data_IF_141907191023
#
_entry.id   IF_141907191023
#
_cell.length_a   1.000
_cell.length_b   1.000
_cell.length_c   1.000
_cell.angle_alpha   90.00
_cell.angle_beta   90.00
_cell.angle_gamma   90.00
#
_symmetry.space_group_name_H-M   'P 1'
#
loop_
_entity.id
_entity.type
_entity.pdbx_description
1 polymer ?
#
# COMPACT_ATOMS: atom_id res chain seq x y z
N UNK A 1 -4.69 -23.52 -19.34
CA UNK A 1 -4.40 -22.47 -18.28
C UNK A 1 -5.15 -22.31 -17.36
N UNK A 2 -4.73 -22.58 -16.13
CA UNK A 2 -6.13 -22.41 -15.14
C UNK A 2 -5.59 -21.13 -14.46
N UNK A 3 -6.93 -20.02 -13.86
CA UNK A 3 -6.60 -18.96 -13.40
C UNK A 3 -6.07 -19.33 -11.71
N UNK A 4 -5.61 -19.11 -11.64
CA UNK A 4 -4.93 -18.96 -9.54
C UNK A 4 -5.52 -18.06 -8.94
N UNK A 5 -6.89 -18.40 -7.87
CA UNK A 5 -7.13 -18.07 -7.05
C UNK A 5 -6.80 -17.43 -5.86
N UNK A 6 -6.58 -16.76 -4.93
CA UNK A 6 -5.75 -16.85 -3.56
C UNK A 6 -6.91 -16.14 -2.79
N UNK A 7 -7.31 -16.62 -1.69
CA UNK A 7 -8.43 -15.93 -0.77
C UNK A 7 -7.69 -15.20 -0.02
N UNK A 8 -8.21 -14.89 1.19
CA UNK A 8 -7.89 -13.72 2.33
C UNK A 8 -7.12 -14.22 3.43
N UNK A 9 -7.06 -15.80 3.30
CA UNK A 9 -5.89 -16.65 4.25
C UNK A 9 -4.46 -17.01 3.06
N UNK A 10 -4.11 -16.60 2.29
CA UNK A 10 -3.52 -16.63 1.29
C UNK A 10 -3.26 -17.94 0.63
N UNK A 11 -4.80 -18.87 0.81
CA UNK A 11 -4.71 -20.47 0.14
C UNK A 11 -5.39 -20.09 -1.12
N UNK A 12 -4.51 -21.01 -2.22
CA UNK A 12 -5.09 -20.89 -3.23
C UNK A 12 -6.09 -21.88 -3.31
N UNK A 13 -6.95 -21.49 -3.65
CA UNK A 13 -8.53 -21.75 -4.39
C UNK A 13 -8.59 -22.09 -5.90
N UNK A 14 -9.16 -22.76 -6.43
CA UNK A 14 -9.93 -22.55 -7.89
C UNK A 14 -10.98 -21.66 -8.18
N UNK A 15 -11.25 -21.73 -9.58
CA UNK A 15 -12.11 -20.56 -10.07
C UNK A 15 -13.39 -21.02 -9.46
N UNK A 16 -13.73 -22.06 -9.37
CA UNK A 16 -15.29 -22.32 -8.97
C UNK A 16 -15.43 -21.75 -7.25
N UNK A 17 -14.65 -21.63 -6.50
CA UNK A 17 -14.52 -20.84 -5.58
C UNK A 17 -14.91 -19.42 -5.54
N UNK A 18 -14.16 -18.76 -6.50
CA UNK A 18 -14.63 -17.14 -7.38
C UNK A 18 -15.85 -17.27 -7.86
N UNK A 19 -16.32 -17.94 -8.70
CA UNK A 19 -17.61 -18.08 -8.95
C UNK A 19 -18.42 -18.35 -8.18
N UNK A 20 -18.68 -19.12 -6.92
CA UNK A 20 -19.35 -19.33 -5.98
C UNK A 20 -19.63 -18.36 -4.97
N UNK A 21 -18.71 -17.63 -5.02
CA UNK A 21 -18.80 -16.70 -3.90
C UNK A 21 -18.64 -14.98 -4.27
N UNK A 22 -18.33 -14.61 -5.42
CA UNK A 22 -18.01 -13.73 -6.26
C UNK A 22 -19.15 -13.44 -7.40
N UNK A 23 -19.80 -14.64 -7.66
CA UNK A 23 -20.42 -14.52 -8.74
C UNK A 23 -19.66 -14.13 -10.19
N UNK A 24 -18.28 -14.11 -10.25
CA UNK A 24 -17.39 -13.85 -11.39
C UNK A 24 -17.87 -14.67 -12.41
N UNK A 25 -17.55 -14.13 -13.86
CA UNK A 25 -17.36 -14.82 -15.04
C UNK A 25 -16.47 -14.33 -15.52
N UNK A 26 -15.99 -15.83 -16.58
CA UNK A 26 -14.41 -15.25 -17.13
C UNK A 26 -14.59 -15.46 -18.93
N UNK A 27 -14.23 -14.87 -19.74
CA UNK A 27 -14.67 -14.64 -20.98
C UNK A 27 -13.01 -14.83 -21.68
N UNK A 28 -12.94 -16.03 -21.75
CA UNK A 28 -11.49 -16.23 -22.64
C UNK A 28 -11.21 -15.28 -24.18
N UNK A 29 -10.23 -14.42 -24.42
CA UNK A 29 -10.19 -14.21 -25.91
C UNK A 29 -9.24 -15.08 -27.33
N UNK A 30 -10.56 -15.28 -28.14
CA UNK A 30 -10.29 -16.54 -28.86
C UNK A 30 -8.98 -15.65 -29.75
N UNK A 31 -7.98 -16.47 -29.84
CA UNK A 31 -6.46 -15.88 -30.86
C UNK A 31 -6.04 -17.38 -30.72
N UNK A 32 -5.21 -17.34 -32.43
CA UNK A 32 -4.53 -18.49 -32.87
C UNK A 32 -3.49 -19.17 -31.91
N UNK A 33 -2.36 -20.13 -31.71
CA UNK A 33 -1.61 -20.15 -31.44
C UNK A 33 -0.37 -19.34 -32.04
N UNK A 34 -0.04 -19.04 -30.84
CA UNK A 34 1.18 -18.50 -31.53
C UNK A 34 1.13 -16.41 -31.54
N UNK A 35 -0.11 -16.31 -31.01
CA UNK A 35 -0.62 -14.71 -31.13
C UNK A 35 -0.47 -14.39 -29.79
N UNK A 36 0.11 -12.89 -29.83
CA UNK A 36 0.15 -12.04 -28.09
C UNK A 36 -1.19 -11.68 -27.80
N UNK A 37 -1.40 -12.20 -26.74
CA UNK A 37 -2.84 -12.09 -25.91
C UNK A 37 -2.16 -11.57 -24.69
N UNK A 38 -3.47 -10.97 -24.20
CA UNK A 38 -3.10 -11.04 -22.14
C UNK A 38 -4.56 -11.91 -21.62
N UNK A 39 -3.53 -12.52 -21.37
CA UNK A 39 -4.34 -13.39 -20.51
C UNK A 39 -4.29 -13.13 -18.76
N UNK A 40 -5.52 -13.54 -18.27
CA UNK A 40 -5.90 -13.22 -16.61
C UNK A 40 -5.28 -14.59 -16.40
N UNK A 41 -4.66 -14.40 -15.21
CA UNK A 41 -3.36 -15.32 -15.15
C UNK A 41 -3.76 -15.71 -13.32
N UNK A 42 -4.30 -14.95 -12.59
CA UNK A 42 -4.52 -14.68 -11.29
C UNK A 42 -5.66 -13.52 -10.80
N UNK A 43 -6.28 -14.47 -9.85
CA UNK A 43 -7.51 -13.24 -8.76
C UNK A 43 -7.18 -13.39 -7.38
N UNK A 44 -7.13 -12.05 -7.03
CA UNK A 44 -6.86 -11.96 -5.71
C UNK A 44 -7.83 -11.69 -4.87
N UNK A 45 -8.43 -12.45 -3.63
CA UNK A 45 -9.03 -11.53 -2.61
C UNK A 45 -8.93 -10.53 -1.86
N UNK A 46 -9.62 -9.38 -1.90
CA UNK A 46 -9.30 -8.41 -1.35
C UNK A 46 -10.04 -7.77 -0.12
N UNK A 47 -9.69 -7.38 1.10
CA UNK A 47 -11.00 -6.64 1.78
C UNK A 47 -10.09 -5.29 1.87
N UNK A 48 -11.28 -3.97 2.58
CA UNK A 48 -11.12 -2.77 3.27
C UNK A 48 -10.86 -1.85 1.90
N UNK A 49 -10.53 -2.87 1.13
CA UNK A 49 -9.89 -0.98 0.59
C UNK A 49 -11.25 -1.11 -0.97
N UNK A 50 -12.02 0.46 -1.79
CA UNK A 50 -12.71 -0.04 -2.77
C UNK A 50 -12.27 0.31 -3.80
N UNK A 51 -11.09 0.11 -3.92
CA UNK A 51 -10.29 -0.07 -5.52
C UNK A 51 -10.57 -1.23 -5.94
N UNK A 52 -10.72 -1.38 -7.17
CA UNK A 52 -10.70 -2.57 -8.28
C UNK A 52 -9.11 -2.93 -8.70
N UNK A 53 -8.24 -3.43 -7.92
CA UNK A 53 -7.09 -3.19 -8.65
C UNK A 53 -6.53 -3.72 -9.56
N UNK A 54 -6.07 -3.69 -11.04
CA UNK A 54 -5.48 -4.81 -11.87
C UNK A 54 -4.18 -4.50 -12.36
N UNK A 55 -3.53 -5.75 -12.02
CA UNK A 55 -1.62 -5.60 -12.39
C UNK A 55 -1.32 -6.62 -13.66
N UNK A 56 -0.78 -6.01 -15.06
CA UNK A 56 -0.35 -5.99 -16.03
C UNK A 56 1.09 -6.30 -15.92
N UNK A 57 1.28 -7.47 -16.35
CA UNK A 57 2.54 -8.03 -16.49
C UNK A 57 3.07 -8.73 -17.82
N UNK A 58 4.49 -8.05 -18.34
CA UNK A 58 5.14 -8.58 -19.13
C UNK A 58 5.48 -10.21 -19.40
N UNK A 59 5.72 -11.02 -20.68
CA UNK A 59 5.88 -12.76 -20.90
C UNK A 59 7.19 -12.68 -20.09
N UNK A 60 8.26 -12.22 -19.50
CA UNK A 60 8.74 -12.72 -18.74
C UNK A 60 8.51 -12.26 -16.74
N UNK A 61 7.59 -12.08 -16.40
CA UNK A 61 6.58 -11.79 -15.65
C UNK A 61 6.68 -10.03 -14.43
N UNK A 62 7.89 -9.34 -15.25
CA UNK A 62 7.93 -8.31 -15.12
C UNK A 62 6.67 -6.99 -15.34
N UNK A 63 6.48 -6.19 -14.42
CA UNK A 63 5.56 -5.15 -14.51
C UNK A 63 5.44 -4.52 -15.63
N UNK A 64 4.48 -4.58 -15.90
CA UNK A 64 4.22 -3.40 -17.67
C UNK A 64 3.17 -2.31 -17.61
N UNK A 65 4.16 -0.85 -17.08
CA UNK A 65 3.25 0.30 -17.36
C UNK A 65 2.80 0.92 -18.53
N UNK A 66 2.48 1.86 -18.43
CA UNK A 66 1.52 2.48 -19.03
C UNK A 66 0.67 1.55 -20.44
N UNK A 67 0.14 0.57 -19.97
CA UNK A 67 -0.87 0.11 -20.36
C UNK A 67 -2.06 0.44 -20.25
N UNK A 68 -3.08 0.56 -20.72
CA UNK A 68 -4.33 0.81 -20.99
C UNK A 68 -5.62 -0.25 -20.40
N UNK A 69 -6.19 0.30 -19.03
CA UNK A 69 -7.00 -0.98 -18.47
C UNK A 69 -8.25 -0.55 -18.63
N UNK A 70 -9.51 -1.26 -18.80
CA UNK A 70 -10.77 -0.59 -18.82
C UNK A 70 -11.59 -1.15 -18.35
N UNK A 71 -12.02 -0.15 -17.12
CA UNK A 71 -13.50 -1.10 -16.08
C UNK A 71 -14.90 -0.51 -16.79
N UNK A 72 -15.23 -1.50 -16.47
CA UNK A 72 -16.64 -1.64 -17.54
C UNK A 72 -18.09 -1.16 -16.69
N UNK A 73 -19.13 -1.34 -17.38
CA UNK A 73 -20.80 -1.38 -16.75
C UNK A 73 -21.38 -2.29 -17.55
N UNK A 74 -22.17 -2.92 -16.70
CA UNK A 74 -22.76 -4.50 -17.56
C UNK A 74 -23.35 -3.81 -18.50
N UNK A 75 -24.13 -2.52 -18.92
CA UNK A 75 -25.12 -2.39 -20.15
C UNK A 75 -24.36 -1.85 -21.10
N UNK A 76 -22.62 -2.01 -21.04
CA UNK A 76 -22.07 -1.23 -22.24
C UNK A 76 -22.03 -2.57 -23.26
N UNK A 77 -21.75 -2.11 -24.53
CA UNK A 77 -21.20 -3.37 -26.06
C UNK A 77 -19.79 -3.70 -25.35
N UNK A 78 -20.18 -5.13 -25.96
CA UNK A 78 -18.82 -5.93 -25.94
C UNK A 78 -17.88 -5.53 -26.51
N UNK A 79 -16.93 -5.35 -26.01
CA UNK A 79 -15.02 -5.01 -25.70
C UNK A 79 -14.62 -5.25 -27.61
N UNK A 80 -15.30 -6.02 -27.92
CA UNK A 80 -15.19 -6.48 -29.47
C UNK A 80 -15.85 -5.38 -30.51
N UNK A 81 -16.90 -4.73 -30.41
CA UNK A 81 -17.34 -3.88 -30.97
C UNK A 81 -17.08 -2.70 -31.14
N UNK A 82 -16.81 -1.74 -32.60
CA UNK A 82 -15.60 -0.61 -32.08
C UNK A 82 -17.11 0.34 -31.87
N UNK A 83 -16.54 0.63 -30.60
CA UNK A 83 -17.60 1.83 -29.68
C UNK A 83 -16.42 3.29 -30.76
N UNK A 84 -17.40 4.04 -30.91
CA UNK A 84 -17.43 5.69 -31.25
C UNK A 84 -16.56 6.39 -30.16
N UNK A 85 -15.61 6.77 -30.14
CA UNK A 85 -14.56 7.92 -29.24
C UNK A 85 -15.61 8.55 -28.43
N UNK A 86 -17.12 9.23 -28.75
CA UNK A 86 -17.90 9.92 -27.90
C UNK A 86 -18.73 9.35 -26.58
N UNK A 87 -18.59 7.91 -26.95
CA UNK A 87 -19.94 6.81 -26.10
C UNK A 87 -18.80 6.41 -24.97
N UNK A 88 -17.66 6.53 -25.06
CA UNK A 88 -16.58 5.80 -24.27
C UNK A 88 -16.82 6.10 -22.81
N UNK A 89 -17.26 7.58 -22.37
CA UNK A 89 -17.28 8.06 -20.97
C UNK A 89 -18.26 7.63 -20.33
N UNK A 90 -19.21 7.07 -21.22
CA UNK A 90 -20.60 6.35 -20.63
C UNK A 90 -20.64 4.96 -20.12
N UNK A 91 -19.46 4.22 -20.88
CA UNK A 91 -19.29 2.63 -20.87
C UNK A 91 -18.48 2.33 -20.10
N UNK A 92 -17.24 3.41 -19.61
CA UNK A 92 -16.37 2.80 -18.73
C UNK A 92 -15.64 3.52 -18.48
N UNK A 93 -14.76 3.33 -17.40
CA UNK A 93 -13.76 4.19 -16.72
C UNK A 93 -12.42 3.25 -17.69
N UNK A 94 -11.62 4.05 -17.54
CA UNK A 94 -10.18 3.28 -17.67
C UNK A 94 -8.75 4.05 -17.48
N UNK A 95 -7.56 3.49 -17.42
CA UNK A 95 -6.28 4.15 -17.39
C UNK A 95 -4.96 3.48 -17.26
N UNK A 96 -4.08 3.89 -17.81
CA UNK A 96 -2.69 3.71 -17.90
C UNK A 96 -2.52 2.97 -16.54
N UNK A 97 -1.54 1.55 -16.63
CA UNK A 97 -0.90 1.18 -15.50
C UNK A 97 0.47 1.88 -14.91
N UNK A 98 0.75 1.99 -13.73
CA UNK A 98 2.00 2.91 -12.85
C UNK A 98 3.24 1.99 -13.39
N UNK A 99 4.10 2.35 -12.75
CA UNK A 99 5.72 1.34 -12.93
C UNK A 99 5.74 0.11 -12.62
N UNK A 100 4.93 0.11 -11.94
CA UNK A 100 4.43 -1.80 -10.68
C UNK A 100 3.00 -2.55 -12.06
N UNK A 101 2.85 -2.06 -12.58
CA UNK A 101 1.98 -2.55 -13.66
C UNK A 101 0.48 -2.68 -13.14
N UNK A 102 0.18 -1.39 -11.92
CA UNK A 102 -1.09 -1.31 -11.30
C UNK A 102 -1.85 -0.03 -12.11
N UNK A 103 -3.07 -0.68 -12.22
CA UNK A 103 -3.84 0.77 -11.90
C UNK A 103 -5.41 0.26 -11.48
N UNK A 104 -6.15 0.99 -10.63
CA UNK A 104 -7.25 0.52 -10.25
C UNK A 104 -7.95 1.91 -9.50
N UNK A 105 -9.41 2.11 -10.41
CA UNK A 105 -10.42 3.00 -10.19
C UNK A 105 -11.41 2.15 -8.82
N UNK A 106 -11.93 3.68 -7.97
CA UNK A 106 -12.98 3.36 -6.81
C UNK A 106 -13.85 2.84 -7.62
N UNK A 107 -14.65 1.90 -6.69
CA UNK A 107 -15.41 1.32 -6.70
C UNK A 107 -16.78 2.23 -5.93
N UNK A 108 -18.00 2.55 -6.64
CA UNK A 108 -18.56 3.27 -5.49
C UNK A 108 -19.51 2.56 -5.04
N UNK A 109 -20.74 3.07 -4.61
CA UNK A 109 -22.03 2.37 -3.93
C UNK A 109 -22.97 1.11 -4.77
N UNK A 110 -22.45 1.84 -5.95
CA UNK A 110 -23.33 0.81 -6.98
C UNK A 110 -22.33 -0.62 -7.39
N UNK A 111 -21.17 -0.72 -7.08
CA UNK A 111 -20.44 -1.84 -7.11
C UNK A 111 -20.78 -3.26 -5.87
N UNK A 112 -21.87 -2.95 -4.85
CA UNK A 112 -21.93 -3.64 -4.21
C UNK A 112 -23.71 -5.06 -4.73
N UNK A 113 -22.95 -6.29 -4.78
CA UNK A 113 -23.69 -7.17 -4.63
C UNK A 113 -23.84 -8.32 -3.51
N UNK A 114 -24.76 -9.62 -3.51
CA UNK A 114 -24.85 -10.36 -2.71
C UNK A 114 -24.03 -11.20 -3.47
N UNK A 115 -23.86 -12.44 -2.40
CA UNK A 115 -22.76 -13.71 -2.55
C UNK A 115 -23.58 -14.60 -3.79
N UNK A 116 -22.32 -14.70 -4.75
CA UNK A 116 -22.78 -15.69 -5.91
C UNK A 116 -23.30 -14.79 -7.07
N UNK A 117 -23.92 -13.24 -6.77
CA UNK A 117 -24.79 -12.72 -7.57
C UNK A 117 -23.92 -12.01 -8.95
N UNK A 118 -22.41 -11.80 -8.41
CA UNK A 118 -21.58 -11.26 -9.44
C UNK A 118 -22.07 -9.60 -9.20
N UNK A 119 -20.88 -8.86 -9.41
CA UNK A 119 -21.01 -7.49 -9.30
C UNK A 119 -21.71 -6.82 -10.95
N UNK A 120 -21.38 -5.47 -10.93
CA UNK A 120 -21.65 -4.86 -12.14
C UNK A 120 -20.32 -4.66 -12.77
N UNK A 121 -19.37 -5.05 -12.48
CA UNK A 121 -18.32 -4.42 -13.52
C UNK A 121 -17.33 -5.69 -14.41
N UNK A 122 -16.54 -5.14 -15.41
CA UNK A 122 -15.95 -6.02 -15.71
C UNK A 122 -14.52 -5.19 -16.32
N UNK A 123 -13.39 -6.04 -16.23
CA UNK A 123 -12.11 -5.68 -16.52
C UNK A 123 -11.48 -6.27 -17.13
N UNK A 124 -10.45 -5.69 -18.39
CA UNK A 124 -9.93 -5.84 -19.26
C UNK A 124 -8.55 -5.12 -20.11
N UNK A 125 -7.67 -5.68 -20.76
CA UNK A 125 -6.45 -4.45 -21.31
C UNK A 125 -7.14 -3.98 -22.38
N UNK A 126 -6.82 -3.18 -22.44
CA UNK A 126 -7.33 -2.53 -23.43
C UNK A 126 -6.32 -2.00 -24.87
N UNK A 127 -5.88 -2.87 -25.13
CA UNK A 127 -4.63 -2.90 -25.72
C UNK A 127 -4.87 -2.58 -27.80
N UNK A 128 -4.91 -1.96 -28.29
CA UNK A 128 -5.67 -2.08 -30.01
C UNK A 128 -4.81 -3.04 -30.84
N UNK A 129 -3.71 -3.82 -30.42
CA UNK A 129 -3.25 -4.76 -31.26
C UNK A 129 -3.26 -5.99 -30.14
N UNK A 130 -3.63 -6.06 -29.80
CA UNK A 130 -3.39 -7.20 -28.51
C UNK A 130 -4.58 -7.47 -27.90
N UNK A 131 -5.52 -8.85 -28.10
CA UNK A 131 -6.64 -9.64 -27.44
C UNK A 131 -5.77 -9.74 -25.75
N UNK A 132 -7.58 -9.10 -25.26
CA UNK A 132 -7.58 -9.46 -23.67
C UNK A 132 -8.46 -10.48 -23.40
N UNK A 133 -7.89 -10.85 -22.65
CA UNK A 133 -9.52 -12.08 -21.48
C UNK A 133 -9.96 -10.86 -20.46
N UNK A 134 -11.39 -11.39 -20.27
CA UNK A 134 -12.34 -10.36 -19.54
C UNK A 134 -12.45 -11.50 -18.19
N UNK A 135 -12.22 -10.25 -17.15
CA UNK A 135 -13.32 -11.09 -16.08
C UNK A 135 -14.09 -10.46 -15.77
N UNK A 136 -15.39 -10.86 -15.62
CA UNK A 136 -16.40 -10.38 -16.10
C UNK A 136 -17.19 -10.73 -14.31
N UNK A 137 -18.66 -9.33 -14.08
CA UNK A 137 -18.86 -9.23 -13.24
C UNK A 137 -18.24 -9.77 -11.23
N UNK A 138 -18.06 -8.44 -11.75
CA UNK A 138 -16.38 -7.91 -10.66
C UNK A 138 -17.30 -6.60 -9.62
N UNK A 139 -17.29 -6.95 -8.54
CA UNK A 139 -17.82 -5.68 -7.54
C UNK A 139 -17.77 -6.09 -5.93
N UNK A 140 -18.03 -5.83 -5.35
CA UNK A 140 -17.98 -5.55 -4.05
C UNK A 140 -19.11 -6.55 -3.38
N UNK A 141 -18.53 -7.49 -2.15
CA UNK A 141 -19.32 -8.13 -1.60
C UNK A 141 -20.35 -7.45 -0.29
N UNK A 142 -21.77 -7.54 -0.98
CA UNK A 142 -22.36 -6.78 0.13
C UNK A 142 -22.49 -7.14 1.40
N UNK A 143 -22.10 -6.43 2.41
CA UNK A 143 -22.15 -6.65 4.07
C UNK A 143 -20.79 -6.68 4.61
N UNK A 144 -19.99 -7.09 4.19
CA UNK A 144 -18.08 -7.18 4.16
C UNK A 144 -17.56 -6.09 4.21
N UNK A 145 -16.59 -6.10 4.87
CA UNK A 145 -15.72 -4.86 4.72
C UNK A 145 -14.91 -4.40 3.15
N UNK A 146 -15.85 -4.19 2.11
CA UNK A 146 -15.44 -4.21 0.95
C UNK A 146 -14.81 -5.51 0.28
N UNK A 147 -15.21 -6.47 0.49
CA UNK A 147 -14.27 -7.92 0.01
C UNK A 147 -14.71 -7.59 -1.24
N UNK A 148 -13.63 -7.79 -2.48
CA UNK A 148 -13.48 -7.93 -3.93
C UNK A 148 -12.34 -9.39 -4.32
N UNK A 149 -12.27 -9.18 -5.60
CA UNK A 149 -10.90 -9.69 -6.40
C UNK A 149 -10.75 -8.46 -7.18
N UNK A 150 -8.83 -8.54 -6.57
CA UNK A 150 -7.83 -8.00 -7.62
C UNK A 150 -8.05 -9.12 -9.18
N UNK A 151 -7.49 -8.35 -9.79
CA UNK A 151 -6.83 -9.18 -10.96
C UNK A 151 -5.94 -8.72 -11.83
N UNK A 152 -4.72 -10.30 -11.70
CA UNK A 152 -3.34 -9.72 -12.77
C UNK A 152 -3.43 -10.58 -13.94
N UNK A 153 -2.92 -9.57 -15.15
CA UNK A 153 -3.10 -10.35 -16.25
C UNK A 153 -1.61 -10.25 -16.53
N UNK A 154 -1.49 -11.50 -17.54
CA UNK A 154 -0.01 -11.37 -18.43
C UNK A 154 -0.15 -11.12 -19.69
N UNK A 155 0.78 -10.84 -20.44
CA UNK A 155 1.32 -10.91 -21.89
C UNK A 155 1.90 -12.13 -22.31
N UNK A 156 1.62 -12.62 -23.10
CA UNK A 156 1.68 -14.02 -23.63
C UNK A 156 1.84 -14.58 -24.79
N UNK A 157 2.22 -15.86 -25.17
CA UNK A 157 1.76 -16.07 -26.67
C UNK A 157 1.12 -17.58 -26.20
N UNK A 158 -0.27 -17.23 -27.28
CA UNK A 158 -1.12 -18.46 -27.07
C UNK A 158 -0.37 -19.52 -27.27
N UNK A 159 -0.95 -20.77 -26.52
CA UNK A 159 -0.35 -22.37 -26.69
C UNK A 159 1.24 -22.23 -25.69
N UNK A 160 1.71 -21.14 -25.37
CA UNK A 160 2.88 -21.43 -24.93
C UNK A 160 2.40 -21.30 -23.43
N UNK A 161 3.15 -21.83 -22.38
CA UNK A 161 3.12 -22.19 -20.77
C UNK A 161 3.98 -20.87 -20.70
N UNK A 162 2.87 -19.78 -19.48
CA UNK A 162 3.83 -18.76 -18.78
C UNK A 162 4.84 -19.40 -18.11
N UNK A 163 5.91 -18.46 -18.53
CA UNK A 163 7.52 -18.27 -17.59
C UNK A 163 6.95 -18.14 -16.38
N UNK A 164 6.42 -18.85 -15.26
CA UNK A 164 6.56 -18.91 -14.02
C UNK A 164 7.94 -17.76 -13.94
N UNK A 165 7.67 -16.63 -13.46
CA UNK A 165 8.95 -16.00 -13.42
C UNK A 165 9.73 -16.76 -11.89
N UNK A 166 11.30 -17.34 -11.89
CA UNK A 166 11.87 -17.88 -10.65
C UNK A 166 11.45 -17.34 -9.42
N UNK A 167 10.67 -17.88 -8.92
CA UNK A 167 10.47 -18.07 -7.28
C UNK A 167 11.74 -17.16 -6.74
N UNK A 168 12.50 -15.79 -7.00
CA UNK A 168 13.52 -15.20 -6.75
C UNK A 168 13.01 -15.56 -5.07
N UNK A 169 13.77 -16.30 -4.44
CA UNK A 169 13.87 -16.38 -3.14
C UNK A 169 13.98 -14.65 -2.51
N UNK A 170 13.24 -14.41 -1.56
CA UNK A 170 13.26 -12.50 -0.89
C UNK A 170 14.58 -12.61 -0.97
N UNK A 171 15.43 -11.96 -1.98
CA UNK A 171 16.81 -11.30 -1.83
C UNK A 171 16.68 -11.08 -0.12
N UNK A 172 17.87 -11.84 0.68
CA UNK A 172 18.40 -11.80 1.88
C UNK A 172 18.11 -10.34 2.41
N UNK A 173 18.68 -9.51 1.40
CA UNK A 173 18.49 -8.11 1.61
C UNK A 173 17.59 -7.34 1.71
N UNK A 174 15.97 -7.99 2.21
CA UNK A 174 14.93 -6.95 2.73
C UNK A 174 14.95 -7.58 4.50
N UNK A 175 15.99 -8.26 5.13
CA UNK A 175 16.21 -8.65 6.44
C UNK A 175 16.72 -7.23 7.27
N UNK A 176 16.85 -6.17 6.81
CA UNK A 176 17.46 -5.43 7.55
C UNK A 176 16.59 -4.07 7.85
N UNK A 177 14.82 -4.11 8.11
CA UNK A 177 14.41 -3.31 8.46
C UNK A 177 13.80 -3.93 9.47
N UNK A 178 14.06 -3.32 10.80
CA UNK A 178 13.42 -3.64 12.14
C UNK A 178 12.51 -3.22 12.60
N UNK A 179 11.47 -3.61 12.99
CA UNK A 179 10.33 -3.28 13.32
C UNK A 179 10.07 -3.39 14.92
N UNK A 180 9.64 -2.14 15.38
CA UNK A 180 9.49 -2.39 16.97
C UNK A 180 7.67 -2.33 17.21
N UNK A 181 7.34 -3.30 18.23
CA UNK A 181 6.06 -3.10 18.52
C UNK A 181 5.34 -1.81 19.93
N UNK A 182 4.83 -2.18 20.09
CA UNK A 182 3.87 -1.12 21.40
C UNK A 182 4.51 -1.59 22.76
N UNK A 183 5.01 -2.83 22.94
CA UNK A 183 6.00 -3.31 23.82
C UNK A 183 7.14 -3.61 23.60
N UNK A 184 7.61 -2.42 22.94
CA UNK A 184 9.22 -2.43 22.31
C UNK A 184 10.20 -3.88 21.96
N UNK A 185 9.59 -4.87 21.59
CA UNK A 185 9.81 -5.95 21.16
C UNK A 185 9.97 -5.66 19.82
N UNK A 186 11.63 -6.47 19.33
CA UNK A 186 11.71 -6.31 18.16
C UNK A 186 11.18 -7.69 16.94
N UNK A 187 10.14 -6.76 16.17
CA UNK A 187 9.30 -7.49 14.86
C UNK A 187 10.01 -8.23 13.81
N UNK A 188 9.79 -9.05 12.78
CA UNK A 188 9.59 -8.87 11.81
C UNK A 188 9.50 -7.87 11.00
N UNK A 189 9.55 -7.89 9.60
CA UNK A 189 8.69 -7.13 8.30
C UNK A 189 7.66 -8.14 8.62
N UNK A 190 7.13 -9.13 8.48
CA UNK A 190 6.48 -9.77 8.24
C UNK A 190 5.03 -9.45 9.45
N UNK A 191 5.48 -9.21 10.56
CA UNK A 191 4.56 -8.97 11.65
C UNK A 191 4.04 -7.05 11.14
N UNK A 192 4.55 -6.40 10.49
CA UNK A 192 4.09 -5.07 10.25
C UNK A 192 3.24 -5.22 8.72
N UNK A 193 3.68 -6.29 7.93
CA UNK A 193 2.49 -6.55 6.62
C UNK A 193 1.63 -7.01 7.30
N UNK A 194 1.83 -8.08 8.08
CA UNK A 194 0.52 -8.75 8.60
C UNK A 194 -0.58 -7.85 9.30
N UNK A 195 0.37 -6.72 10.14
CA UNK A 195 -0.90 -6.11 10.52
C UNK A 195 -1.27 -4.93 10.60
N UNK A 196 -0.49 -4.01 9.68
CA UNK A 196 -0.69 -3.01 9.65
C UNK A 196 -1.34 -3.05 7.59
N UNK A 197 -0.65 -4.54 6.93
CA UNK A 197 -0.57 -3.92 5.62
C UNK A 197 0.34 -2.89 4.17
N UNK A 198 1.59 -2.62 5.39
CA UNK A 198 2.47 -2.11 4.81
C UNK A 198 3.23 -3.03 3.72
N UNK A 199 3.77 -1.93 2.63
CA UNK A 199 4.51 -2.28 1.75
C UNK A 199 5.70 -1.28 1.50
N UNK A 200 6.58 -2.40 0.75
CA UNK A 200 8.09 -1.21 0.85
C UNK A 200 8.50 -1.45 -0.70
N UNK A 201 8.82 -0.66 -0.98
CA UNK A 201 9.92 -0.38 -2.58
C UNK A 201 11.17 0.20 -2.14
N UNK A 202 12.34 -0.53 -2.40
CA UNK A 202 13.60 -0.48 -2.50
C UNK A 202 13.67 0.23 -3.53
N UNK A 203 14.75 1.61 -3.34
CA UNK A 203 15.51 2.24 -4.25
C UNK A 203 16.80 1.55 -5.35
N UNK A 204 16.78 1.40 -6.37
CA UNK A 204 17.29 0.81 -7.15
C UNK A 204 18.71 1.71 -7.68
N UNK A 205 19.72 1.38 -6.79
CA UNK A 205 20.68 2.29 -6.75
C UNK A 205 22.30 1.43 -6.80
N UNK A 206 23.10 1.93 -7.81
CA UNK A 206 24.70 0.77 -7.82
C UNK A 206 25.48 1.00 -6.61
N UNK A 207 26.16 0.17 -6.16
CA UNK A 207 27.19 -0.19 -5.15
C UNK A 207 28.27 1.28 -5.01
N UNK A 208 28.19 1.83 -3.67
CA UNK A 208 29.34 3.36 -3.31
C UNK A 208 27.96 4.10 -3.64
N UNK A 209 27.24 4.01 -3.95
CA UNK A 209 26.07 5.56 -4.45
C UNK A 209 25.32 5.76 -2.89
N UNK A 210 24.95 6.96 -2.48
CA UNK A 210 24.33 7.30 -1.42
C UNK A 210 22.65 7.13 -1.73
N UNK A 211 21.90 6.71 -0.93
CA UNK A 211 20.78 6.63 -0.76
C UNK A 211 19.91 6.55 0.21
N UNK A 212 18.95 6.76 0.58
CA UNK A 212 17.85 7.03 2.09
C UNK A 212 17.54 5.98 2.09
N UNK A 213 17.90 4.76 2.80
CA UNK A 213 17.05 3.18 3.13
C UNK A 213 16.25 3.69 4.75
N UNK A 214 14.93 2.81 4.18
CA UNK A 214 14.21 2.57 6.01
C UNK A 214 14.80 1.48 6.14
N UNK A 215 15.28 1.88 7.38
CA UNK A 215 15.55 0.93 8.45
C UNK A 215 15.05 0.50 9.69
N UNK A 216 14.12 1.41 10.12
CA UNK A 216 13.33 0.57 11.41
C UNK A 216 11.65 1.73 10.88
N UNK A 217 10.77 0.79 11.54
CA UNK A 217 9.24 1.14 11.56
C UNK A 217 8.81 0.71 13.17
N UNK A 218 8.33 1.90 13.71
CA UNK A 218 8.05 2.20 15.39
C UNK A 218 6.27 2.17 15.35
N UNK A 219 6.33 0.95 16.15
CA UNK A 219 4.75 1.04 16.50
C UNK A 219 4.53 2.13 17.47
N UNK A 220 3.63 2.91 16.91
CA UNK A 220 2.97 4.04 17.73
C UNK A 220 1.04 3.88 18.18
N UNK A 221 0.96 4.68 19.29
CA UNK A 221 -0.64 4.31 19.38
C UNK A 221 -1.38 6.17 20.30
N UNK A 222 -2.03 6.33 20.11
CA UNK A 222 -2.66 8.10 20.31
C UNK A 222 -2.35 9.04 19.97
N UNK A 223 -1.14 9.19 19.23
CA UNK A 223 -1.10 10.47 18.33
C UNK A 223 -1.66 10.07 16.97
N UNK A 224 -1.91 11.47 16.25
CA UNK A 224 -2.37 10.98 14.78
C UNK A 224 -1.55 11.76 14.24
N UNK A 225 -0.39 11.80 14.17
CA UNK A 225 0.75 12.39 13.31
C UNK A 225 1.86 10.77 13.20
N UNK A 226 2.06 11.08 11.60
CA UNK A 226 2.63 9.93 10.61
C UNK A 226 4.30 10.63 11.14
N UNK A 227 5.23 10.16 11.93
CA UNK A 227 6.62 10.79 12.14
C UNK A 227 7.25 9.91 11.38
N UNK A 228 8.16 10.25 10.60
CA UNK A 228 9.40 10.20 9.99
C UNK A 228 10.37 10.74 10.20
N UNK A 229 11.25 10.12 11.12
CA UNK A 229 12.67 10.55 11.60
C UNK A 229 13.85 10.12 10.25
N UNK A 230 15.05 11.27 9.94
CA UNK A 230 15.54 10.83 8.91
C UNK A 230 17.16 11.40 9.56
N UNK A 231 18.37 9.99 9.25
CA UNK A 231 19.33 10.17 9.69
C UNK A 231 20.54 10.55 8.85
N UNK A 232 21.53 10.79 9.26
CA UNK A 232 22.67 10.47 8.28
C UNK A 232 23.27 9.65 8.90
N UNK A 233 24.46 9.28 7.48
CA UNK A 233 25.28 7.77 7.84
C UNK A 233 26.06 7.53 9.29
N UNK A 234 26.23 8.61 10.04
CA UNK A 234 26.95 8.08 11.40
C UNK A 234 25.82 8.13 12.42
N UNK A 235 24.36 7.96 11.81
CA UNK A 235 23.43 7.79 12.79
C UNK A 235 22.60 9.07 13.51
N UNK A 236 23.74 10.57 13.33
CA UNK A 236 22.86 11.37 13.95
C UNK A 236 21.61 11.23 12.82
N UNK A 237 20.50 12.78 14.01
CA UNK A 237 19.48 13.38 13.30
C UNK A 237 20.06 14.08 11.79
N UNK A 238 19.40 14.08 11.16
CA UNK A 238 19.53 14.92 9.84
C UNK A 238 18.27 16.11 9.18
N UNK A 239 18.56 17.42 10.01
CA UNK A 239 17.58 18.20 10.00
C UNK A 239 17.32 19.02 8.24
N UNK A 240 16.33 19.64 8.15
CA UNK A 240 16.05 20.54 6.75
C UNK A 240 16.20 19.24 5.85
N UNK A 241 16.18 18.05 5.84
CA UNK A 241 15.75 16.83 4.37
C UNK A 241 14.03 17.14 4.37
N UNK A 242 14.02 17.20 3.32
CA UNK A 242 12.33 17.45 2.66
C UNK A 242 11.92 15.88 2.89
N UNK A 243 10.52 15.52 3.44
CA UNK A 243 9.76 13.95 3.45
C UNK A 243 8.72 14.42 2.99
N UNK A 244 8.26 13.53 1.56
CA UNK A 244 7.34 13.73 1.02
C UNK A 244 6.39 12.36 1.94
N UNK A 245 4.70 13.20 2.36
CA UNK A 245 3.81 12.35 2.86
C UNK A 245 2.80 12.22 1.22
N UNK A 246 2.31 10.96 1.07
CA UNK A 246 1.44 10.50 -0.36
C UNK A 246 -0.14 10.37 0.12
N UNK A 247 -0.60 10.56 -1.35
CA UNK A 247 -2.50 9.80 -1.44
C UNK A 247 -2.20 8.85 -2.37
N UNK A 248 -2.86 7.77 -2.25
CA UNK A 248 -3.11 7.06 -3.20
C UNK A 248 -3.35 6.99 -4.33
N UNK A 249 -3.58 8.82 -5.16
CA UNK A 249 -4.19 9.31 -6.06
C UNK A 249 -3.16 9.72 -6.54
N UNK A 250 -1.91 9.96 -6.11
CA UNK A 250 -0.50 10.36 -6.54
C UNK A 250 0.10 9.75 -7.62
N UNK A 251 0.65 10.76 -8.71
CA UNK A 251 1.82 10.08 -9.82
C UNK A 251 2.86 9.36 -8.67
N UNK A 252 3.17 8.12 -9.09
CA UNK A 252 4.89 7.61 -8.80
C UNK A 252 5.66 8.78 -8.54
N UNK A 253 6.86 8.87 -7.18
CA UNK A 253 7.74 9.55 -7.29
C UNK A 253 8.64 9.80 -7.89
N UNK A 254 9.19 8.43 -9.42
CA UNK A 254 9.74 8.91 -10.15
C UNK A 254 9.39 9.87 -11.10
N UNK A 255 8.20 10.70 -10.78
CA UNK A 255 7.28 11.44 -12.04
C UNK A 255 8.09 12.74 -12.17
N UNK A 256 8.34 13.27 -12.61
CA UNK A 256 8.59 15.15 -12.84
C UNK A 256 7.20 15.50 -12.51
N UNK A 257 7.34 16.11 -11.47
CA UNK A 257 5.75 16.86 -10.75
C UNK A 257 6.39 18.51 -10.88
N UNK A 258 5.20 19.14 -11.62
CA UNK A 258 5.34 20.61 -11.74
C UNK A 258 5.10 21.02 -10.18
N UNK A 259 5.35 22.19 -9.74
CA UNK A 259 5.16 22.88 -8.55
C UNK A 259 3.58 23.02 -7.94
N UNK A 260 2.90 23.27 -9.11
CA UNK A 260 1.65 23.51 -8.65
C UNK A 260 0.82 21.97 -8.66
N UNK A 261 1.19 21.12 -8.76
CA UNK A 261 0.35 19.74 -9.01
C UNK A 261 0.88 19.52 -7.55
N UNK A 262 1.85 19.79 -6.54
CA UNK A 262 2.12 19.17 -5.22
C UNK A 262 1.03 19.22 -4.34
N UNK A 263 0.15 19.73 -3.95
CA UNK A 263 -0.60 20.34 -3.05
C UNK A 263 -1.97 19.02 -3.69
N UNK A 264 -2.09 18.70 -4.80
CA UNK A 264 -3.18 17.54 -5.05
C UNK A 264 -2.06 16.39 -4.74
N UNK A 265 -1.31 16.37 -4.15
CA UNK A 265 -0.26 14.87 -4.84
C UNK A 265 0.47 14.06 -3.24
N UNK A 266 0.96 15.24 -2.75
CA UNK A 266 1.52 14.93 -1.36
C UNK A 266 1.33 16.15 -0.77
N UNK A 267 1.64 16.64 0.97
CA UNK A 267 1.97 17.02 1.56
C UNK A 267 3.53 16.82 1.68
N UNK A 268 4.20 17.44 2.26
CA UNK A 268 6.10 17.57 2.47
C UNK A 268 6.09 18.85 3.50
N UNK A 269 7.15 18.22 4.09
CA UNK A 269 8.20 19.48 5.16
C UNK A 269 9.39 19.10 5.28
N UNK A 270 10.46 20.09 5.17
CA UNK A 270 11.81 19.54 6.15
C UNK A 270 11.81 19.12 7.44
N UNK A 271 12.53 18.16 7.96
CA UNK A 271 12.60 17.77 8.85
C UNK A 271 13.56 18.79 9.91
N UNK A 272 13.44 18.77 11.20
CA UNK A 272 13.23 19.52 12.26
C UNK A 272 14.72 19.07 12.91
N UNK A 273 15.48 20.27 13.42
CA UNK A 273 16.84 19.66 14.12
C UNK A 273 17.12 18.52 15.02
N UNK A 274 15.69 17.42 15.56
CA UNK A 274 15.73 16.51 15.70
C UNK A 274 15.56 15.04 14.49
N UNK A 275 16.02 16.13 13.09
CA UNK A 275 15.21 14.97 12.03
C UNK A 275 14.06 14.41 11.69
N UNK A 276 13.07 14.74 12.55
CA UNK A 276 11.73 14.43 12.70
C UNK A 276 10.95 15.48 11.47
N UNK A 277 10.20 15.35 10.79
CA UNK A 277 8.73 15.94 10.30
C UNK A 277 7.52 14.82 10.30
N UNK A 278 6.19 15.12 10.62
CA UNK A 278 5.26 14.60 10.83
C UNK A 278 3.84 15.20 10.64
N UNK A 279 3.74 15.00 9.35
CA UNK A 279 2.13 15.36 9.11
C UNK A 279 0.89 14.61 9.85
N UNK A 280 -0.12 15.81 9.89
CA UNK A 280 -1.57 14.80 11.00
C UNK A 280 -2.33 13.84 9.61
N UNK A 281 -2.86 12.89 10.27
CA UNK A 281 -3.46 11.80 9.84
C UNK A 281 -5.06 12.52 9.86
N UNK A 282 -5.83 12.55 8.46
CA UNK A 282 -6.79 12.84 9.05
C UNK A 282 -7.91 11.42 9.54
N UNK A 283 -8.84 11.15 9.26
CA UNK A 283 -10.27 10.68 8.64
C UNK A 283 -9.92 9.48 7.95
N UNK A 284 -9.46 10.20 6.78
CA UNK A 284 -9.43 9.40 5.35
C UNK A 284 -7.86 7.86 5.50
N UNK A 285 -6.93 8.09 7.12
CA UNK A 285 -6.05 7.38 6.77
C UNK A 285 -6.54 5.97 7.78
N UNK A 286 -7.63 5.79 8.39
CA UNK A 286 -7.84 4.51 8.71
C UNK A 286 -8.60 3.35 7.79
N UNK A 287 -7.70 2.30 7.83
CA UNK A 287 -7.98 1.28 7.40
C UNK A 287 -8.20 -0.17 8.28
N UNK A 288 -8.35 -1.14 7.72
CA UNK A 288 -8.64 -2.43 8.68
C UNK A 288 -7.29 -3.02 8.68
N UNK A 289 -6.97 -4.11 10.18
CA UNK A 289 -5.99 -5.20 9.64
C UNK A 289 -5.34 -5.66 8.51
N UNK A 290 -4.20 -6.27 8.69
CA UNK A 290 -3.48 -6.30 7.33
C UNK A 290 -3.80 -5.90 5.75
N UNK A 291 -4.94 -4.38 5.38
CA UNK A 291 -5.61 -3.90 4.64
C UNK A 291 -4.69 -2.80 4.15
N UNK A 292 -3.73 -1.94 4.79
CA UNK A 292 -2.36 -1.45 4.29
C UNK A 292 -3.70 0.46 4.43
N UNK A 293 -3.15 1.34 4.80
CA UNK A 293 -3.57 2.57 5.25
C UNK A 293 -2.90 3.54 3.69
N UNK A 294 -3.89 4.45 3.44
CA UNK A 294 -3.75 5.57 1.65
C UNK A 294 -2.30 5.81 2.10
N UNK A 295 -1.59 5.83 2.27
CA UNK A 295 -0.01 6.88 2.64
C UNK A 295 0.97 6.24 2.18
N UNK A 296 1.94 7.03 1.72
CA UNK A 296 3.06 6.18 1.45
C UNK A 296 4.11 7.83 1.93
N UNK A 297 5.26 7.18 2.13
CA UNK A 297 6.17 7.99 3.35
C UNK A 297 7.77 7.55 2.26
N UNK A 298 8.46 9.05 1.35
CA UNK A 298 9.55 9.07 1.46
C UNK A 298 10.73 9.93 1.25
N UNK A 299 12.04 9.93 1.67
CA UNK A 299 12.96 11.65 1.31
C UNK A 299 12.89 11.96 -0.01
N UNK A 300 12.71 13.39 -0.30
CA UNK A 300 12.10 13.94 -1.54
C UNK A 300 13.75 14.74 -1.60
N UNK A 301 14.46 13.91 -2.13
CA UNK A 301 16.03 14.45 -2.15
C UNK A 301 16.06 14.70 -3.88
N UNK A 302 16.49 15.42 -4.06
CA UNK A 302 16.46 15.40 -6.09
C UNK A 302 17.83 14.87 -6.52
N UNK A 303 19.00 14.47 -5.91
CA UNK A 303 20.28 14.17 -6.12
C UNK A 303 20.49 12.69 -5.08
N UNK A 304 19.47 12.19 -3.81
CA UNK A 304 19.89 11.04 -3.47
C UNK A 304 18.28 10.07 -3.34
N UNK A 305 18.38 8.99 -4.34
CA UNK A 305 16.91 8.25 -4.17
C UNK A 305 16.76 8.27 -2.77
N UNK A 306 15.69 7.52 -2.64
CA UNK A 306 14.92 7.12 -1.45
C UNK A 306 13.84 5.50 -1.58
N UNK A 307 14.55 4.89 -0.68
CA UNK A 307 12.80 3.84 -0.45
C UNK A 307 11.41 4.41 -0.36
N UNK A 308 10.77 3.93 -0.15
CA UNK A 308 9.14 4.33 0.17
C UNK A 308 8.88 3.22 0.63
N UNK A 309 8.08 3.79 2.28
CA UNK A 309 7.20 3.09 2.84
C UNK A 309 6.28 3.12 2.65
N UNK A 310 5.03 2.41 1.50
CA UNK A 310 3.82 2.24 1.39
C UNK A 310 2.63 1.89 1.77
N UNK A 311 1.60 2.11 1.84
CA UNK A 311 0.17 1.43 2.60
C UNK A 311 0.33 1.93 3.91
N UNK A 312 1.10 3.17 4.47
CA UNK A 312 0.56 3.70 5.71
C UNK A 312 -0.46 4.21 6.38
N UNK A 313 -1.11 4.11 7.58
CA UNK A 313 -2.30 4.86 7.78
C UNK A 313 -1.99 5.22 9.45
N UNK A 314 -3.69 4.59 9.84
CA UNK A 314 -3.54 4.17 10.98
C UNK A 314 -4.89 3.45 11.14
N UNK A 315 -4.64 2.38 12.01
CA UNK A 315 -5.25 1.02 12.25
C UNK A 315 -7.10 1.54 13.00
N UNK A 316 -7.81 0.93 12.08
CA UNK A 316 -9.18 1.71 12.66
C UNK A 316 -9.59 0.21 14.11
N UNK A 317 -10.44 1.34 14.46
CA UNK A 317 -10.94 0.08 15.89
C UNK A 317 -9.78 0.64 17.09
N UNK A 318 -8.61 0.95 17.03
CA UNK A 318 -7.83 1.17 18.08
C UNK A 318 -7.69 2.59 18.52
N UNK A 319 -6.72 2.88 19.14
CA UNK A 319 -6.25 4.53 19.86
C UNK A 319 -5.53 5.02 18.49
N UNK A 320 -5.31 5.48 17.33
CA UNK A 320 -4.88 5.53 16.25
C UNK A 320 -3.30 4.85 16.28
N UNK A 321 -3.63 3.40 16.21
CA UNK A 321 -2.16 2.70 16.14
C UNK A 321 -1.73 2.83 14.56
N UNK A 322 -0.41 3.06 14.57
CA UNK A 322 0.33 3.33 13.50
C UNK A 322 2.01 2.66 13.55
N UNK A 323 2.21 3.04 12.15
CA UNK A 323 3.99 2.69 12.26
C UNK A 323 4.46 4.13 11.96
N UNK A 324 5.62 4.91 12.75
CA UNK A 324 6.30 5.78 12.54
C UNK A 324 7.55 5.02 11.48
N UNK A 325 8.12 5.99 10.56
CA UNK A 325 9.08 5.49 9.83
C UNK A 325 10.71 5.96 10.21
N UNK A 326 11.70 5.72 9.80
CA UNK A 326 13.19 6.28 10.29
C UNK A 326 13.88 5.58 8.94
N UNK A 327 14.22 6.62 7.93
CA UNK A 327 15.19 6.87 7.19
C UNK A 327 16.29 7.14 7.26
N UNK A 328 17.66 6.03 6.97
CA UNK A 328 18.89 6.19 7.08
C UNK A 328 19.83 7.01 5.85
N UNK A 329 20.75 8.14 5.75
CA UNK A 329 21.51 8.14 4.80
C UNK A 329 22.01 7.09 4.54
N UNK A 330 22.83 6.39 3.41
CA UNK A 330 24.01 5.12 3.77
C UNK A 330 24.61 5.16 2.16
N UNK A 331 25.88 4.70 2.20
CA UNK A 331 26.01 4.54 1.17
C UNK A 331 25.80 2.31 0.42
N UNK A 332 25.63 2.44 -0.81
CA UNK A 332 24.77 1.50 -0.96
C UNK A 332 26.06 0.18 -1.01
N UNK A 333 26.00 -1.14 -0.14
CA UNK A 333 26.77 -2.04 -0.20
C UNK A 333 27.55 -1.93 0.74
N UNK A 334 27.10 -0.78 2.00
CA UNK A 334 27.87 -0.71 2.83
C UNK A 334 27.35 -0.94 4.12
N UNK A 335 27.36 -1.67 5.43
CA UNK A 335 26.28 -2.20 5.92
C UNK A 335 26.04 -0.86 7.08
N UNK A 336 24.79 -0.71 7.80
CA UNK A 336 24.58 0.10 8.15
C UNK A 336 25.47 -0.12 9.89
N UNK A 337 26.14 1.48 9.93
CA UNK A 337 26.70 1.49 11.18
C UNK A 337 25.23 1.42 12.67
N UNK A 338 25.21 0.43 12.81
CA UNK A 338 23.93 0.29 13.96
C UNK A 338 24.34 1.60 14.92
N UNK A 339 23.73 2.17 15.49
CA UNK A 339 24.08 3.39 16.31
C UNK A 339 24.12 2.56 17.32
N UNK A 340 24.61 2.67 18.59
CA UNK A 340 24.82 2.11 19.75
C UNK A 340 23.21 2.63 20.15
N UNK A 341 22.29 1.43 20.55
CA UNK A 341 21.49 1.54 20.80
C UNK A 341 21.55 2.25 22.28
N UNK A 342 21.42 3.52 22.42
CA UNK A 342 21.28 4.22 24.01
C UNK A 342 19.98 4.26 23.90
N UNK A 343 19.93 3.53 25.31
CA UNK A 343 18.89 3.16 25.91
C UNK A 343 17.72 4.74 25.71
N UNK A 344 16.67 4.52 25.63
CA UNK A 344 15.91 6.18 25.68
C UNK A 344 16.78 6.81 26.47
N UNK A 345 17.48 7.72 26.55
CA UNK A 345 17.53 8.76 27.84
C UNK A 345 16.42 9.29 27.87
N UNK A 346 15.42 9.40 28.37
CA UNK A 346 13.96 9.16 28.82
C UNK A 346 14.91 10.19 29.89
N UNK A 347 15.31 11.72 29.61
CA UNK A 347 15.78 12.59 31.01
C UNK A 347 15.20 12.17 32.21
N UNK A 348 15.71 11.06 32.68
CA UNK A 348 15.29 10.49 34.29
C UNK A 348 14.96 11.66 35.56
N UNK A 349 15.56 13.15 34.81
CA UNK A 349 14.70 13.76 35.74
C UNK A 349 13.34 14.33 34.95
N UNK A 350 12.97 14.49 33.65
CA UNK A 350 11.87 14.77 33.12
C UNK A 350 10.72 13.64 33.52
N UNK A 351 10.97 12.08 33.64
CA UNK A 351 10.46 11.20 34.16
C UNK A 351 10.39 11.54 35.34
N UNK A 352 10.96 11.48 36.58
CA UNK A 352 10.95 11.85 37.76
C UNK A 352 9.73 13.03 38.25
N UNK A 353 9.70 14.35 37.52
CA UNK A 353 9.20 15.50 37.65
C UNK A 353 8.04 14.92 36.95
N UNK A 354 7.52 14.60 36.28
CA UNK A 354 6.18 13.89 35.61
C UNK A 354 5.45 13.10 36.73
N UNK A 355 6.54 11.89 37.10
CA UNK A 355 6.09 10.94 38.20
C UNK A 355 5.58 11.30 39.31
N UNK A 356 6.27 12.83 39.73
CA UNK A 356 6.09 13.58 40.92
C UNK A 356 4.31 14.15 40.64
N UNK A 357 4.70 15.22 39.54
CA UNK A 357 3.08 15.49 39.26
C UNK A 357 1.97 14.51 39.03
N UNK A 358 2.20 13.61 38.96
CA UNK A 358 1.08 12.67 38.31
C UNK A 358 0.48 12.14 40.41
N UNK A 359 1.68 12.00 41.31
CA UNK A 359 1.41 11.91 42.87
C UNK A 359 0.60 12.64 42.95
N UNK A 360 0.98 14.23 42.69
CA UNK A 360 0.39 14.94 44.15
C UNK A 360 -1.20 15.48 43.28
N UNK A 361 -1.64 14.94 41.57
CA UNK A 361 -2.34 15.26 41.33
C UNK A 361 -3.78 14.07 41.46
N UNK A 362 -2.97 12.76 41.63
CA UNK A 362 -4.05 11.87 42.84
C UNK A 362 -4.17 11.81 44.14
N UNK A 363 -2.90 12.55 44.74
CA UNK A 363 -3.12 13.17 46.46
C UNK A 363 -4.55 14.27 46.14
N UNK A 364 -4.50 14.91 45.57
CA UNK A 364 -5.72 15.97 45.53
C UNK A 364 -7.18 15.39 45.28
N UNK A 365 -7.29 14.45 44.34
CA UNK A 365 -8.33 13.78 43.62
C UNK A 365 -8.79 12.95 45.28
N UNK A 366 -7.62 11.91 45.99
CA UNK A 366 -8.21 11.58 47.13
C UNK A 366 -8.79 11.99 47.99
N UNK A 367 -8.22 13.53 48.73
CA UNK A 367 -8.56 14.55 49.11
C UNK A 367 -9.65 14.99 49.34
N UNK A 368 -10.48 15.50 47.64
CA UNK A 368 -11.40 15.86 47.07
C UNK A 368 -12.57 14.46 47.09
N UNK A 369 -12.39 13.45 47.53
CA UNK A 369 -13.41 12.17 47.17
C UNK A 369 -13.25 11.87 48.63
N UNK A 370 -12.70 11.89 49.74
CA UNK A 370 -12.58 11.82 51.08
C UNK A 370 -13.95 13.17 51.91
N UNK A 371 -12.98 13.91 51.07
CA UNK A 371 -14.63 15.49 51.44
C UNK A 371 -15.70 15.31 50.77
N UNK A 372 -16.00 14.85 49.96
CA UNK A 372 -17.20 14.45 48.87
C UNK A 372 -18.12 13.36 49.95
N UNK A 373 -17.38 12.01 50.66
CA UNK A 373 -17.76 11.14 51.31
C UNK A 373 -18.19 12.23 52.84
N UNK A 374 -17.27 12.67 53.14
CA UNK A 374 -18.27 13.08 54.63
C UNK A 374 -19.39 14.19 54.32
N UNK A 375 -19.72 14.68 53.02
CA UNK A 375 -20.65 15.60 52.60
C UNK A 375 -21.90 14.25 52.77
N UNK A 376 -21.88 13.11 52.31
CA UNK A 376 -22.54 12.54 51.77
C UNK A 376 -23.24 11.59 53.21
#
# INVERSE_FOLDING_TARGET
>A
MDIKVVDLEYKERDLAYAESKYGVAFRRAKVAPGQKVYRLVELWEKTGTTSLVTQVLNEDGSPRANVDVAFYWPDAPDPSTPVYAHDWHRIFVHGPTNVNGDVGPGMGPGAFHGEGEGGPHAVWVRDPDIPSDICERLGMLAGTNHDHLDQKFMLMVEGEQPVTPPVTPPTEDLMDIKVVDLEYKERDLAYAESKYGVAFRRAKVAPGQKVYRLVELWEKTGTTSLVTQVLNEDGSPRANVDVAFYWPDAPDPSTPVYAHDWHRIFVHGPTNVNGDVGPGMGPGAFHGEGEGGPHAVWVRDPDIPSDICERLGMLAGTNHDHLDQKFMLMVEGEQPVTPPVTPPTEDLATLVQEMQSLKERVAKLEAKLKSLKELL
#
